data_IF_808194326676
#
_entry.id   IF_808194326676
#
_cell.length_a   1.000
_cell.length_b   1.000
_cell.length_c   1.000
_cell.angle_alpha   90.00
_cell.angle_beta   90.00
_cell.angle_gamma   90.00
#
_symmetry.space_group_name_H-M   'P 1'
#
loop_
_entity.id
_entity.type
_entity.pdbx_description
1 polymer ?
#
# COMPACT_ATOMS: atom_id res chain seq x y z
N UNK A 1 -0.33 5.81 16.69
CA UNK A 1 -1.94 5.13 16.12
C UNK A 1 -2.86 5.13 17.38
N UNK A 2 -4.33 5.61 17.08
CA UNK A 2 -4.97 4.77 18.26
C UNK A 2 -5.76 3.62 18.11
N UNK A 3 -6.50 3.16 19.07
CA UNK A 3 -7.31 2.10 19.15
C UNK A 3 -8.55 1.92 17.96
N UNK A 4 -9.05 3.10 18.27
CA UNK A 4 -10.32 2.97 16.90
C UNK A 4 -9.83 3.38 15.59
N UNK A 5 -8.67 3.64 15.56
CA UNK A 5 -8.11 3.79 14.23
C UNK A 5 -7.79 2.33 13.60
N UNK A 6 -6.96 1.64 14.59
CA UNK A 6 -6.70 -0.15 14.05
C UNK A 6 -7.81 -0.52 13.91
N UNK A 7 -8.93 -0.80 15.15
CA UNK A 7 -10.26 -1.20 14.57
C UNK A 7 -10.90 -0.89 13.29
N UNK A 8 -10.66 0.34 13.19
CA UNK A 8 -11.73 0.73 11.50
C UNK A 8 -10.94 0.25 10.79
N UNK A 9 -9.16 -0.28 10.56
CA UNK A 9 -8.86 -0.58 9.60
C UNK A 9 -8.90 -2.29 9.52
N UNK A 10 -8.99 -2.89 10.68
CA UNK A 10 -9.18 -4.44 10.98
C UNK A 10 -10.44 -4.75 10.24
N UNK A 11 -11.85 -3.69 10.57
CA UNK A 11 -13.25 -4.11 9.33
C UNK A 11 -12.84 -3.49 8.48
N UNK A 12 -11.80 -2.57 7.80
CA UNK A 12 -12.14 -2.34 6.29
C UNK A 12 -11.50 -3.33 5.63
N UNK A 13 -10.35 -4.30 6.49
CA UNK A 13 -9.75 -5.45 5.82
C UNK A 13 -10.20 -6.63 5.77
N UNK A 14 -11.32 -6.68 6.96
CA UNK A 14 -12.82 -8.14 6.66
C UNK A 14 -13.45 -7.56 5.82
N UNK A 15 -13.62 -6.03 5.58
CA UNK A 15 -14.65 -5.91 3.97
C UNK A 15 -13.99 -6.39 2.72
N UNK A 16 -12.54 -5.89 2.44
CA UNK A 16 -11.83 -6.78 1.54
C UNK A 16 -12.13 -7.87 1.39
N UNK A 17 -11.85 -8.78 2.48
CA UNK A 17 -11.76 -10.39 2.10
C UNK A 17 -13.26 -10.56 1.94
N UNK A 18 -14.34 -10.00 2.65
CA UNK A 18 -15.81 -10.41 2.16
C UNK A 18 -16.20 -10.17 0.71
N UNK A 19 -15.79 -8.44 0.30
CA UNK A 19 -15.72 -8.72 -1.10
C UNK A 19 -15.42 -9.50 -2.39
N UNK A 20 -14.12 -10.38 -1.77
CA UNK A 20 -13.16 -11.18 -2.45
C UNK A 20 -13.84 -12.67 -2.60
N UNK A 21 -14.53 -13.12 -1.25
CA UNK A 21 -14.42 -14.41 -0.74
C UNK A 21 -16.05 -14.63 -1.19
N UNK A 22 -16.77 -13.87 -0.90
CA UNK A 22 -18.46 -14.05 -0.91
C UNK A 22 -19.19 -13.51 -1.92
N UNK A 23 -20.59 -14.24 -2.08
CA UNK A 23 -21.76 -13.22 -3.08
C UNK A 23 -22.27 -11.88 -2.09
N UNK A 24 -22.29 -12.31 -0.89
CA UNK A 24 -23.01 -11.04 0.08
C UNK A 24 -22.97 -9.79 -0.62
N UNK A 25 -23.99 -8.69 -0.45
CA UNK A 25 -24.30 -7.79 -0.96
C UNK A 25 -23.50 -6.58 -0.28
N UNK A 26 -22.65 -5.22 -0.99
CA UNK A 26 -21.91 -4.41 -0.08
C UNK A 26 -22.92 -3.76 1.80
N UNK A 27 -23.82 -3.94 1.16
CA UNK A 27 -25.15 -3.32 2.41
C UNK A 27 -24.63 -4.21 3.30
N UNK A 28 -24.76 -5.94 3.17
CA UNK A 28 -24.65 -6.87 3.71
C UNK A 28 -23.32 -6.88 4.67
N UNK A 29 -22.07 -6.56 3.67
CA UNK A 29 -20.70 -6.54 4.31
C UNK A 29 -20.72 -5.28 5.21
N UNK A 30 -21.13 -3.84 4.97
CA UNK A 30 -21.46 -2.99 5.48
C UNK A 30 -21.62 -3.09 7.18
N UNK A 31 -22.94 -4.29 7.12
CA UNK A 31 -23.78 -4.22 8.55
C UNK A 31 -22.59 -5.21 9.16
N UNK A 32 -22.08 -6.19 8.51
CA UNK A 32 -21.41 -7.30 9.34
C UNK A 32 -20.26 -7.10 9.62
N UNK A 33 -19.56 -5.84 9.06
CA UNK A 33 -18.04 -5.57 9.49
C UNK A 33 -18.75 -4.05 10.72
N UNK A 34 -19.74 -3.94 11.11
CA UNK A 34 -20.04 -2.97 12.02
C UNK A 34 -19.89 -1.93 11.91
N UNK A 35 -20.51 -1.65 10.83
CA UNK A 35 -21.02 -0.08 10.49
C UNK A 35 -22.35 0.25 10.30
N UNK A 36 -22.78 1.27 10.59
CA UNK A 36 -24.75 1.36 10.93
C UNK A 36 -24.96 2.08 9.45
N UNK A 37 -24.29 3.03 8.66
CA UNK A 37 -24.82 3.29 7.39
C UNK A 37 -23.78 2.89 6.13
N UNK A 38 -24.64 2.61 5.31
CA UNK A 38 -23.42 1.60 3.68
C UNK A 38 -23.04 3.02 3.41
N UNK A 39 -23.60 4.20 3.12
CA UNK A 39 -23.27 5.63 2.96
C UNK A 39 -21.72 5.64 3.77
N UNK A 40 -21.46 5.69 5.11
CA UNK A 40 -20.08 5.52 5.80
C UNK A 40 -19.46 4.82 5.59
N UNK A 41 -19.60 3.41 5.16
CA UNK A 41 -18.85 2.72 5.47
C UNK A 41 -18.08 2.60 4.06
N UNK A 42 -18.87 2.84 2.68
CA UNK A 42 -18.47 3.47 1.27
C UNK A 42 -17.45 4.12 1.19
N UNK A 43 -17.81 5.72 1.66
CA UNK A 43 -16.72 6.44 1.72
C UNK A 43 -15.51 5.89 2.51
N UNK A 44 -15.63 5.82 3.74
CA UNK A 44 -14.83 4.97 4.48
C UNK A 44 -13.60 4.09 3.37
N UNK A 45 -14.33 3.26 2.98
CA UNK A 45 -13.58 1.96 1.77
C UNK A 45 -12.99 2.34 1.10
N UNK A 46 -14.07 3.42 -0.19
CA UNK A 46 -13.11 4.41 -0.59
C UNK A 46 -11.69 4.95 -0.46
N UNK A 47 -11.92 5.92 0.74
CA UNK A 47 -10.98 6.92 1.23
C UNK A 47 -9.59 5.78 1.68
N UNK A 48 -10.04 4.36 2.10
CA UNK A 48 -8.57 3.81 2.63
C UNK A 48 -8.32 2.86 1.52
N UNK A 49 -9.01 2.42 0.36
CA UNK A 49 -8.77 1.25 -0.29
C UNK A 49 -8.63 1.73 -1.39
N UNK A 50 -8.71 3.38 -2.02
CA UNK A 50 -8.89 4.25 -3.00
C UNK A 50 -9.86 3.68 -4.18
N UNK A 51 -10.64 2.13 -4.10
CA UNK A 51 -11.74 1.57 -4.87
C UNK A 51 -13.10 1.94 -4.11
N UNK A 52 -14.27 2.16 -5.02
CA UNK A 52 -15.14 1.90 -4.17
C UNK A 52 -15.81 0.47 -3.73
N UNK A 53 -16.59 -0.66 -3.03
CA UNK A 53 -16.71 -1.48 -2.86
C UNK A 53 -17.15 -2.22 -3.84
N UNK A 54 -18.08 -1.82 -4.64
CA UNK A 54 -18.37 -2.48 -6.03
C UNK A 54 -17.21 -2.67 -7.03
N UNK A 55 -16.14 -1.40 -7.21
CA UNK A 55 -15.13 -1.47 -8.04
C UNK A 55 -14.35 -2.34 -7.85
N UNK A 56 -14.01 -2.99 -6.20
CA UNK A 56 -12.80 -3.45 -5.51
C UNK A 56 -13.43 -5.18 -6.20
N UNK A 57 -14.52 -5.23 -5.33
CA UNK A 57 -15.47 -6.28 -6.05
C UNK A 57 -15.18 -7.13 -7.64
N UNK A 58 -15.59 -5.88 -8.50
CA UNK A 58 -16.05 -6.09 -10.40
C UNK A 58 -13.67 -6.36 -10.42
N UNK A 59 -12.64 -5.46 -10.28
CA UNK A 59 -11.90 -5.74 -10.22
C UNK A 59 -11.40 -6.73 -9.89
N UNK A 60 -11.60 -7.60 -8.96
CA UNK A 60 -11.55 -8.84 -7.85
C UNK A 60 -10.11 -8.23 -6.77
N UNK A 61 -10.13 -7.25 -6.46
CA UNK A 61 -8.75 -6.50 -6.01
C UNK A 61 -8.16 -5.73 -6.11
N UNK A 62 -8.15 -5.43 -7.56
CA UNK A 62 -6.97 -5.24 -8.04
C UNK A 62 -7.80 -3.25 -8.66
N UNK A 63 -6.21 -2.38 -8.68
CA UNK A 63 -6.78 -1.22 -9.53
C UNK A 63 -6.18 -1.43 -10.59
N UNK A 64 -6.51 -1.16 -11.68
CA UNK A 64 -5.78 -1.22 -12.74
C UNK A 64 -4.74 0.25 -13.23
N UNK A 65 -4.57 1.50 -12.53
CA UNK A 65 -3.84 2.11 -12.18
C UNK A 65 -3.76 2.74 -10.97
N UNK A 66 -3.07 2.88 -10.10
CA UNK A 66 -2.81 4.25 -9.44
C UNK A 66 -1.91 4.84 -10.44
N UNK A 67 -2.88 6.31 -10.79
CA UNK A 67 -1.83 7.17 -11.00
C UNK A 67 -0.96 7.41 -10.80
N UNK A 68 0.20 6.75 -10.73
CA UNK A 68 2.13 7.23 -10.31
C UNK A 68 2.04 8.33 -11.39
N UNK A 69 2.09 9.24 -10.50
CA UNK A 69 2.73 10.38 -11.64
C UNK A 69 3.86 10.05 -12.19
N UNK A 70 4.17 9.06 -13.15
CA UNK A 70 5.46 8.85 -13.58
C UNK A 70 5.57 10.25 -14.81
N UNK A 71 6.44 11.63 -14.16
CA UNK A 71 6.61 13.08 -14.78
C UNK A 71 6.99 14.07 -14.22
N UNK A 72 8.42 14.48 -14.90
CA UNK A 72 8.56 15.57 -14.72
C UNK A 72 9.91 16.01 -14.05
N UNK A 73 11.11 16.47 -13.92
CA UNK A 73 12.04 17.53 -13.07
C UNK A 73 11.63 18.27 -12.46
N UNK A 74 11.62 18.32 -11.04
CA UNK A 74 10.89 19.52 -10.47
C UNK A 74 12.47 20.21 -10.28
N UNK A 75 12.72 21.42 -10.28
CA UNK A 75 14.10 22.55 -10.32
C UNK A 75 14.33 22.64 -8.79
N UNK A 76 13.33 21.79 -7.94
CA UNK A 76 13.14 21.90 -6.40
C UNK A 76 13.06 20.52 -5.74
N UNK A 77 13.58 19.55 -5.85
CA UNK A 77 13.29 18.64 -5.48
C UNK A 77 13.31 17.52 -4.42
N UNK A 78 12.93 17.69 -2.84
CA UNK A 78 13.59 17.08 -1.59
C UNK A 78 13.38 15.54 -2.24
N UNK A 79 14.29 15.07 -2.35
CA UNK A 79 14.62 13.27 -2.25
C UNK A 79 14.94 12.68 -1.63
N UNK A 80 14.28 11.49 -1.45
CA UNK A 80 14.14 10.38 -0.30
C UNK A 80 14.81 8.92 -0.71
N UNK A 81 16.00 8.75 -0.71
CA UNK A 81 16.46 7.27 -1.02
C UNK A 81 16.82 6.45 0.02
N UNK A 82 17.23 5.14 -0.34
CA UNK A 82 17.29 4.10 0.44
C UNK A 82 17.36 2.52 -0.30
N UNK A 83 16.73 1.77 0.89
CA UNK A 83 17.42 0.60 0.01
C UNK A 83 16.41 -0.50 0.87
N UNK A 84 15.46 -1.16 0.15
CA UNK A 84 14.68 -2.39 0.63
C UNK A 84 15.69 -3.53 0.82
N UNK A 85 15.98 -4.55 1.72
CA UNK A 85 16.20 -5.43 2.15
C UNK A 85 15.10 -6.68 2.21
N UNK A 86 15.68 -8.32 1.83
CA UNK A 86 14.80 -8.72 2.55
C UNK A 86 15.56 -9.45 3.80
N UNK A 87 14.60 -9.77 5.42
CA UNK A 87 14.97 -9.80 6.21
C UNK A 87 15.03 -11.86 6.54
N UNK A 88 14.88 -12.30 5.78
CA UNK A 88 14.10 -13.61 5.84
C UNK A 88 14.71 -14.22 3.81
N UNK A 89 16.02 -15.16 4.21
CA UNK A 89 16.28 -15.55 2.57
C UNK A 89 15.63 -16.51 1.97
N UNK A 90 14.12 -16.59 2.24
CA UNK A 90 12.96 -17.66 1.77
C UNK A 90 12.37 -16.89 0.37
N UNK A 91 12.06 -15.60 0.25
CA UNK A 91 11.06 -15.52 -0.32
C UNK A 91 11.11 -14.18 -1.13
N UNK A 92 12.04 -14.40 -2.14
CA UNK A 92 12.97 -13.31 -2.75
C UNK A 92 12.36 -12.77 -4.30
N UNK A 93 11.30 -13.03 -4.77
CA UNK A 93 11.43 -12.79 -6.08
C UNK A 93 9.75 -12.11 -6.33
N UNK A 94 8.99 -11.38 -5.13
CA UNK A 94 8.01 -10.13 -5.86
C UNK A 94 8.25 -9.18 -5.94
N UNK A 95 7.31 -8.33 -6.76
CA UNK A 95 7.15 -6.71 -6.60
C UNK A 95 7.16 -6.22 -5.53
N UNK A 96 8.19 -5.05 -5.22
CA UNK A 96 7.77 -4.33 -4.22
C UNK A 96 7.17 -2.72 -4.49
N UNK A 97 6.02 -2.67 -3.68
CA UNK A 97 5.58 -1.13 -3.36
C UNK A 97 6.03 -0.53 -2.78
N UNK A 98 6.85 0.59 -3.28
CA UNK A 98 7.52 1.56 -1.74
C UNK A 98 6.38 2.85 -1.78
N UNK A 99 6.09 3.45 -0.35
CA UNK A 99 5.27 4.94 -0.20
C UNK A 99 5.07 5.19 0.73
N UNK A 100 5.16 6.81 1.05
CA UNK A 100 4.98 7.48 1.94
C UNK A 100 3.95 7.55 2.33
N UNK A 101 3.10 8.05 3.47
CA UNK A 101 2.32 7.39 4.51
C UNK A 101 2.04 8.99 5.46
N UNK A 102 1.08 9.44 5.44
CA UNK A 102 1.20 10.35 6.69
C UNK A 102 0.30 9.45 8.40
N UNK A 103 0.30 8.28 7.68
CA UNK A 103 0.54 7.10 9.11
C UNK A 103 0.79 6.16 8.84
N UNK A 104 0.85 5.11 10.11
CA UNK A 104 1.41 3.52 10.09
C UNK A 104 0.39 2.67 9.48
N UNK A 105 -0.53 3.07 8.79
CA UNK A 105 -1.61 2.32 8.23
C UNK A 105 -1.60 2.73 6.77
N UNK A 106 -1.08 1.88 6.01
CA UNK A 106 -1.10 2.08 4.29
C UNK A 106 -2.36 2.11 3.40
N UNK A 107 -2.98 3.49 3.64
CA UNK A 107 -4.21 3.48 3.21
C UNK A 107 -4.62 5.15 2.24
N UNK A 108 -5.39 4.69 1.42
CA UNK A 108 -5.60 6.34 0.75
C UNK A 108 -4.51 6.66 -0.32
N UNK A 109 -3.94 7.97 -0.55
CA UNK A 109 -3.15 7.96 -2.22
C UNK A 109 -1.76 7.85 -1.04
N UNK A 110 -0.78 7.67 -1.26
CA UNK A 110 0.91 7.88 -0.70
C UNK A 110 0.88 9.53 -0.88
N UNK A 111 1.66 10.18 -0.26
CA UNK A 111 2.62 11.09 -1.40
C UNK A 111 3.57 11.18 -2.22
N UNK A 112 3.98 10.01 -2.11
CA UNK A 112 5.04 9.76 -3.31
C UNK A 112 5.38 8.31 -2.96
N UNK A 113 5.53 7.21 -3.95
CA UNK A 113 5.93 6.09 -4.04
C UNK A 113 6.46 5.59 -5.53
N UNK A 114 7.02 4.70 -4.99
CA UNK A 114 7.68 3.64 -6.60
C UNK A 114 7.80 2.45 -6.27
N UNK A 115 7.96 1.47 -7.26
CA UNK A 115 7.83 0.13 -7.52
C UNK A 115 9.30 -0.37 -8.16
N UNK A 116 9.61 -1.43 -7.46
CA UNK A 116 10.52 -2.05 -7.91
C UNK A 116 10.26 -3.37 -7.70
N UNK A 117 10.82 -3.96 -9.20
CA UNK A 117 10.51 -5.70 -9.06
C UNK A 117 10.86 -6.62 -8.79
N UNK A 118 12.18 -6.19 -7.82
CA UNK A 118 12.57 -6.63 -6.62
C UNK A 118 13.15 -5.88 -5.29
N UNK A 119 13.49 -6.08 -4.09
CA UNK A 119 14.23 -6.17 -2.95
C UNK A 119 15.42 -4.98 -3.45
N UNK A 120 15.71 -3.90 -3.25
CA UNK A 120 16.46 -3.03 -3.64
C UNK A 120 16.71 -1.70 -3.32
N UNK A 121 17.58 -0.76 -3.93
CA UNK A 121 17.77 0.49 -3.91
C UNK A 121 16.12 0.88 -4.29
N UNK A 122 16.27 2.43 -3.54
CA UNK A 122 14.71 3.09 -4.11
C UNK A 122 15.24 4.38 -4.06
N UNK A 123 14.37 5.32 -5.02
CA UNK A 123 14.67 6.74 -4.92
C UNK A 123 13.06 7.13 -5.37
N UNK A 124 12.67 8.30 -4.24
CA UNK A 124 11.18 8.54 -4.49
C UNK A 124 11.77 10.20 -4.52
N UNK A 125 11.04 10.93 -5.48
CA UNK A 125 12.00 12.75 -5.65
C UNK A 125 10.35 13.33 -5.60
N UNK A 126 10.44 14.23 -5.54
CA UNK A 126 9.33 15.21 -5.12
C UNK A 126 8.66 15.24 -4.23
N UNK A 127 9.40 14.68 -2.77
CA UNK A 127 8.70 14.77 -1.63
C UNK A 127 8.20 15.81 -0.86
N UNK A 128 6.77 15.87 -0.50
CA UNK A 128 6.65 17.25 0.12
C UNK A 128 7.22 17.20 1.41
N UNK A 129 7.59 18.62 1.95
CA UNK A 129 7.49 18.87 3.29
C UNK A 129 6.73 18.19 4.14
N UNK A 130 7.31 17.70 5.47
CA UNK A 130 6.14 16.74 6.14
C UNK A 130 6.52 15.87 7.17
N UNK A 131 5.68 15.21 8.10
CA UNK A 131 6.25 14.15 8.93
C UNK A 131 5.34 12.89 7.94
N UNK A 132 6.82 11.92 7.50
CA UNK A 132 6.25 10.62 6.78
C UNK A 132 6.46 9.36 7.02
N UNK A 133 5.59 8.33 7.00
CA UNK A 133 5.74 7.14 7.26
C UNK A 133 6.37 6.53 5.57
N UNK A 134 7.31 5.90 5.77
CA UNK A 134 7.74 4.54 4.39
C UNK A 134 7.07 3.22 4.88
N UNK A 135 6.40 2.94 3.98
CA UNK A 135 6.12 2.01 4.18
C UNK A 135 6.77 1.03 2.71
N UNK A 136 6.61 -0.27 3.03
CA UNK A 136 6.58 -1.48 1.96
C UNK A 136 6.00 -2.52 1.68
N UNK A 137 6.02 -3.21 0.79
CA UNK A 137 5.04 -4.16 0.86
C UNK A 137 5.93 -5.37 -0.64
N UNK A 138 5.55 -6.08 -0.42
CA UNK A 138 6.41 -7.45 -1.41
C UNK A 138 5.04 -7.99 -1.72
N UNK A 139 4.53 -8.32 -2.90
CA UNK A 139 3.64 -9.16 -3.93
C UNK A 139 4.20 -9.64 -4.89
N UNK A 140 4.07 -11.21 -4.65
CA UNK A 140 4.62 -12.48 -5.32
C UNK A 140 3.44 -12.31 -6.59
N UNK A 141 4.21 -12.23 -7.71
CA UNK A 141 2.74 -12.76 -8.75
C UNK A 141 2.13 -14.14 -8.60
N UNK A 142 1.15 -14.18 -9.13
CA UNK A 142 0.18 -15.61 -9.32
C UNK A 142 -0.51 -16.22 -7.57
N UNK A 143 0.26 -15.36 -6.71
CA UNK A 143 -0.48 -15.31 -5.22
C UNK A 143 -1.48 -14.35 -5.04
N UNK A 144 -2.18 -13.94 -6.25
CA UNK A 144 -2.89 -12.81 -6.19
C UNK A 144 -4.69 -13.17 -6.01
N UNK A 145 -5.19 -14.44 -5.97
CA UNK A 145 -6.34 -15.30 -6.28
C UNK A 145 -6.42 -16.08 -4.87
N UNK A 146 -4.88 -16.47 -4.14
CA UNK A 146 -5.18 -17.27 -3.15
C UNK A 146 -5.28 -16.34 -1.75
N UNK A 147 -5.99 -17.13 -0.74
CA UNK A 147 -5.71 -17.01 0.66
C UNK A 147 -4.88 -17.89 0.67
N UNK A 148 -3.57 -17.88 0.53
CA UNK A 148 -2.26 -18.39 0.13
C UNK A 148 -1.73 -18.14 1.90
N UNK A 149 -1.45 -19.20 2.26
CA UNK A 149 -0.87 -19.49 3.91
C UNK A 149 0.10 -18.75 4.13
N UNK A 150 0.52 -17.90 3.20
CA UNK A 150 1.69 -17.09 3.36
C UNK A 150 1.22 -15.35 3.91
N UNK A 151 1.25 -14.89 5.34
CA UNK A 151 1.09 -13.40 5.26
C UNK A 151 2.22 -12.56 4.45
N UNK A 152 1.22 -11.39 3.74
CA UNK A 152 2.37 -10.88 3.01
C UNK A 152 3.23 -9.82 3.67
N UNK A 153 4.17 -9.60 2.43
CA UNK A 153 5.88 -9.33 3.46
C UNK A 153 5.28 -7.78 3.22
N UNK A 154 5.90 -7.15 4.70
CA UNK A 154 5.94 -6.16 4.83
C UNK A 154 7.08 -5.02 5.28
N UNK A 155 7.28 -4.02 4.88
CA UNK A 155 8.10 -3.36 5.81
C UNK A 155 7.43 -1.78 6.24
N UNK A 156 7.87 -1.23 7.55
CA UNK A 156 7.46 0.29 7.99
C UNK A 156 8.85 1.12 8.83
N UNK A 157 8.99 2.08 8.02
CA UNK A 157 10.12 3.27 9.16
C UNK A 157 9.34 4.19 8.91
N UNK A 158 9.69 4.90 9.97
CA UNK A 158 9.86 6.57 10.54
C UNK A 158 8.81 6.68 11.67
N UNK A 159 8.22 7.80 12.25
CA UNK A 159 7.70 8.75 11.05
C UNK A 159 9.66 9.40 10.83
N UNK A 160 9.55 9.68 9.30
CA UNK A 160 11.19 10.62 8.61
C UNK A 160 10.54 11.74 8.84
N UNK A 161 11.35 12.98 8.57
CA UNK A 161 10.86 14.39 9.18
C UNK A 161 11.63 15.10 7.67
N UNK A 162 10.69 14.96 6.40
CA UNK A 162 11.03 16.02 5.23
C UNK A 162 11.11 17.50 5.69
N UNK A 163 12.21 17.74 5.59
CA UNK A 163 12.69 19.47 5.15
C UNK A 163 13.07 20.08 4.26
N UNK A 164 13.42 21.42 3.57
CA UNK A 164 14.52 21.65 2.78
C UNK A 164 15.73 21.97 3.73
N UNK A 165 16.68 21.02 3.28
CA UNK A 165 18.04 21.22 3.44
C UNK A 165 18.49 19.92 4.65
N UNK A 166 17.61 19.23 4.71
CA UNK A 166 17.72 18.46 5.51
C UNK A 166 18.33 16.32 4.49
N UNK A 167 19.30 16.08 4.54
CA UNK A 167 19.96 15.18 4.15
C UNK A 167 19.26 13.74 4.56
N UNK A 168 17.60 13.38 3.83
CA UNK A 168 17.54 12.56 4.22
C UNK A 168 18.49 10.98 4.09
N UNK A 169 19.26 10.43 4.96
CA UNK A 169 20.25 9.28 4.69
C UNK A 169 19.64 8.28 3.94
N UNK A 170 20.61 6.97 3.52
CA UNK A 170 20.05 5.82 2.99
C UNK A 170 19.02 4.91 3.64
N UNK A 171 17.79 4.99 3.66
CA UNK A 171 16.84 4.63 4.73
C UNK A 171 16.56 3.24 4.40
N UNK A 172 17.40 2.41 5.55
CA UNK A 172 17.34 0.73 4.86
C UNK A 172 16.34 0.19 5.59
N UNK A 173 15.08 -1.09 5.01
CA UNK A 173 13.93 -1.10 5.48
C UNK A 173 13.74 -2.96 5.02
N UNK A 174 13.65 -3.08 6.35
CA UNK A 174 13.71 -4.79 6.02
C UNK A 174 12.38 -5.31 5.55
N UNK A 175 12.14 -5.87 4.70
CA UNK A 175 11.04 -6.61 4.38
C UNK A 175 10.59 -8.31 5.32
N UNK A 176 9.83 -8.22 6.05
CA UNK A 176 9.40 -9.28 7.09
C UNK A 176 8.07 -10.05 6.65
N UNK A 177 7.47 -11.00 7.43
CA UNK A 177 5.99 -11.47 7.50
C UNK A 177 5.14 -10.40 8.03
N UNK A 178 4.03 -9.99 7.66
CA UNK A 178 2.58 -9.69 8.44
C UNK A 178 2.84 -10.09 9.91
N UNK A 179 2.95 -9.52 11.03
CA UNK A 179 2.31 -9.95 11.80
C UNK A 179 0.95 -9.69 11.98
N UNK A 180 0.24 -10.08 13.25
CA UNK A 180 -1.16 -9.80 13.72
C UNK A 180 -1.05 -8.45 14.51
N UNK A 181 -0.07 -8.06 14.90
CA UNK A 181 -0.27 -6.73 15.44
C UNK A 181 0.19 -5.42 14.84
N UNK A 182 0.58 -6.29 13.31
CA UNK A 182 1.05 -4.90 12.12
C UNK A 182 -0.36 -4.39 12.06
N UNK A 183 -0.41 -2.88 11.85
CA UNK A 183 -1.36 -2.40 10.69
C UNK A 183 -1.46 -3.15 9.44
N UNK A 184 -3.09 -3.13 9.41
CA UNK A 184 -3.53 -3.83 7.49
C UNK A 184 -3.28 -3.21 6.67
N UNK A 185 -2.66 -3.76 5.61
CA UNK A 185 -2.48 -3.04 4.17
C UNK A 185 -4.24 -3.06 3.33
N UNK A 186 -4.44 -2.03 3.87
CA UNK A 186 -5.91 -1.10 3.31
C UNK A 186 -6.27 -0.91 1.37
N UNK A 187 -5.18 -0.27 0.96
CA UNK A 187 -4.25 0.20 -0.32
C UNK A 187 -5.37 -1.22 -0.81
N UNK A 188 -5.64 -0.98 -2.23
CA UNK A 188 -6.11 -2.28 -3.24
C UNK A 188 -4.88 -2.13 -4.22
N UNK A 189 -3.94 -3.01 -4.34
CA UNK A 189 -2.56 -3.03 -4.00
C UNK A 189 -2.62 -2.63 -6.00
N UNK A 190 -1.61 -2.33 -6.10
CA UNK A 190 -1.66 -1.40 -7.63
C UNK A 190 -1.10 -2.75 -8.68
N UNK A 191 -2.05 -2.77 -9.52
CA UNK A 191 -1.28 -3.71 -10.59
C UNK A 191 0.19 -3.29 -10.98
N UNK A 192 0.96 -3.87 -10.48
CA UNK A 192 2.52 -3.48 -10.99
C UNK A 192 2.69 -3.79 -12.53
N UNK A 193 1.76 -4.68 -13.16
CA UNK A 193 1.87 -5.60 -14.80
C UNK A 193 1.66 -4.22 -16.03
N UNK A 194 1.15 -3.23 -15.73
CA UNK A 194 0.91 -2.48 -16.43
C UNK A 194 1.76 -1.46 -17.30
N UNK A 195 2.35 -1.09 -16.11
CA UNK A 195 3.45 -0.34 -16.25
C UNK A 195 4.75 -0.56 -16.61
N UNK A 196 5.08 -1.47 -16.19
CA UNK A 196 6.86 -2.26 -16.88
C UNK A 196 6.74 -2.87 -17.88
N UNK A 197 5.41 -3.53 -18.23
CA UNK A 197 5.57 -3.91 -19.86
C UNK A 197 4.73 -2.37 -20.86
N UNK A 198 5.08 -1.23 -20.47
CA UNK A 198 5.05 -0.12 -20.99
C UNK A 198 6.48 0.44 -21.68
N UNK A 199 6.87 0.54 -20.23
CA UNK A 199 8.77 0.71 -20.26
C UNK A 199 9.60 0.03 -21.26
N UNK A 200 8.85 -1.59 -21.18
CA UNK A 200 9.92 -2.47 -21.52
C UNK A 200 9.70 -2.53 -23.14
N UNK A 201 9.28 -1.85 -24.15
CA UNK A 201 8.34 -1.50 -25.41
C UNK A 201 8.65 -0.35 -26.04
N UNK A 202 9.27 0.18 -25.47
CA UNK A 202 9.91 1.73 -26.19
C UNK A 202 11.55 1.75 -26.31
#
# INVERSE_FOLDING_TARGET
MSPGRFLSAVRLQEAKRLLLSTSLSVTEISHKVGYSSVGTFSSRFKSSVGLSPSAYRELRGFAASIPVDIQRPATRSISVHGEVFQQDAGAGEGTVFVGLFPDTIPQGRPACCTVLERPGPFRLDNVPEGDWYLLAQSVVPGEEHVIGNAPPTVAAHGPITVRHGHIIGPLRIGLRPMRTLDPPVLLALLDVRRGALSAAAS
#
